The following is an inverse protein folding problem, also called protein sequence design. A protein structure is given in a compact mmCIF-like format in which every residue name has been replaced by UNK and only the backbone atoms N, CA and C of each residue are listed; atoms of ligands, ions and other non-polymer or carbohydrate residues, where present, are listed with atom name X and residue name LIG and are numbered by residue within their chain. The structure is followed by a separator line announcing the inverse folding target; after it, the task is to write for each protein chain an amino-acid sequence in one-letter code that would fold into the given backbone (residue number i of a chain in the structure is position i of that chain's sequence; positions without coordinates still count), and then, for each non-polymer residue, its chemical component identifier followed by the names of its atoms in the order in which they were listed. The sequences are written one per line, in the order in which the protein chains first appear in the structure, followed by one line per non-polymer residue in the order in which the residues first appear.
data_IF_377002509418
#
_entry.id   IF_377002509418
#
_cell.length_a   1.000
_cell.length_b   1.000
_cell.length_c   1.000
_cell.angle_alpha   90.00
_cell.angle_beta   90.00
_cell.angle_gamma   90.00
#
_symmetry.space_group_name_H-M   'P 1'
#
loop_
_entity.id
_entity.type
_entity.pdbx_description
1 polymer ?
#
# COMPACT_ATOMS: atom_id res chain seq x y z
N UNK A 1 -4.44 -1.83 0.47
CA UNK A 1 -3.46 -0.78 1.03
C UNK A 1 -2.62 0.02 -0.38
N UNK A 2 -2.39 1.02 -0.55
CA UNK A 2 -1.70 1.54 -1.56
C UNK A 2 -0.78 2.06 -0.66
N UNK A 3 0.83 2.05 -0.80
CA UNK A 3 2.07 2.85 0.11
C UNK A 3 3.00 3.46 -1.44
N UNK A 4 2.81 5.05 -0.83
CA UNK A 4 3.43 5.74 -2.19
C UNK A 4 2.30 6.24 -3.24
N UNK A 5 1.60 7.01 -2.20
CA UNK A 5 0.58 7.86 -2.99
C UNK A 5 1.00 9.26 -3.84
N UNK A 6 2.28 9.16 -4.95
CA UNK A 6 2.74 9.73 -5.84
C UNK A 6 1.83 9.68 -6.61
N UNK A 7 2.34 10.03 -8.08
CA UNK A 7 1.73 9.86 -9.11
C UNK A 7 1.07 8.53 -9.47
N UNK A 8 2.03 7.45 -9.62
CA UNK A 8 1.73 6.22 -10.19
C UNK A 8 0.80 5.39 -8.87
N UNK A 9 1.00 5.77 -7.40
CA UNK A 9 0.09 5.18 -6.30
C UNK A 9 -1.54 6.31 -6.26
N UNK A 10 -1.77 7.47 -7.05
CA UNK A 10 -2.97 7.92 -6.84
C UNK A 10 -3.54 7.44 -8.23
N UNK A 11 -2.75 7.29 -9.35
CA UNK A 11 -3.44 6.75 -10.32
C UNK A 11 -3.95 5.39 -10.42
N UNK A 12 -3.21 4.30 -9.82
CA UNK A 12 -3.44 3.23 -9.46
C UNK A 12 -4.85 3.10 -8.71
N UNK A 13 -4.72 3.82 -7.37
CA UNK A 13 -5.47 4.11 -6.36
C UNK A 13 -7.25 4.36 -6.85
N UNK A 14 -6.75 5.56 -7.86
CA UNK A 14 -8.02 5.66 -9.08
C UNK A 14 -8.53 4.68 -9.99
N UNK A 15 -7.62 3.96 -10.55
CA UNK A 15 -7.68 2.67 -11.29
C UNK A 15 -8.49 1.92 -10.39
N UNK A 16 -8.45 1.31 -9.44
CA UNK A 16 -8.70 0.59 -9.07
C UNK A 16 -10.52 0.75 -8.10
N UNK A 17 -11.00 1.90 -8.23
CA UNK A 17 -12.13 2.55 -7.90
C UNK A 17 -13.09 2.63 -8.99
N UNK A 18 -11.99 2.84 -9.67
CA UNK A 18 -13.14 2.70 -11.93
C UNK A 18 -13.33 1.30 -12.02
N UNK A 19 -12.40 0.35 -11.17
CA UNK A 19 -12.81 -1.17 -11.75
C UNK A 19 -13.59 -1.74 -10.35
N UNK A 20 -14.20 -1.31 -9.38
CA UNK A 20 -15.21 -1.70 -9.07
C UNK A 20 -14.80 -1.41 -7.22
N UNK A 21 -13.48 -1.34 -6.71
CA UNK A 21 -13.09 -1.18 -5.74
C UNK A 21 -13.60 -0.10 -4.82
N UNK A 22 -14.11 -0.33 -3.80
CA UNK A 22 -15.08 0.28 -2.88
C UNK A 22 -14.32 1.45 -2.25
N UNK A 23 -14.15 2.91 -2.28
CA UNK A 23 -13.15 3.56 -1.93
C UNK A 23 -13.16 3.76 -0.22
N UNK A 24 -13.91 3.00 0.22
CA UNK A 24 -13.87 2.71 2.00
C UNK A 24 -13.33 2.03 2.56
N UNK A 25 -13.13 0.98 1.47
CA UNK A 25 -12.02 0.06 1.73
C UNK A 25 -10.58 0.04 0.92
N UNK A 26 -10.01 1.22 0.32
CA UNK A 26 -8.79 1.36 0.00
C UNK A 26 -8.17 2.74 0.90
N UNK A 27 -7.04 2.15 1.74
CA UNK A 27 -6.16 3.03 2.25
C UNK A 27 -4.68 3.35 1.54
N UNK A 28 -4.58 4.31 1.27
CA UNK A 28 -3.85 5.32 0.38
C UNK A 28 -2.41 6.07 1.49
N UNK A 29 -0.86 5.97 1.58
CA UNK A 29 0.15 6.43 2.55
C UNK A 29 0.68 6.58 1.90
N UNK A 30 0.96 8.07 1.98
CA UNK A 30 2.24 9.04 1.60
C UNK A 30 3.12 9.02 2.98
N UNK A 31 4.30 9.81 2.72
CA UNK A 31 5.19 10.20 3.38
C UNK A 31 4.80 10.66 4.93
N UNK A 32 3.89 11.10 5.16
CA UNK A 32 3.11 11.86 6.15
C UNK A 32 2.36 10.10 7.10
N UNK A 33 1.74 9.30 6.45
CA UNK A 33 0.98 8.40 6.51
C UNK A 33 -0.04 7.90 5.84
N UNK A 34 -1.15 7.48 6.66
CA UNK A 34 -2.51 7.51 6.11
C UNK A 34 -2.82 9.12 5.62
N UNK A 35 -3.81 8.67 4.44
CA UNK A 35 -3.94 10.14 3.55
C UNK A 35 -5.85 9.95 3.75
N UNK A 36 -6.09 10.37 5.32
CA UNK A 36 -7.61 10.58 5.59
C UNK A 36 -7.83 11.94 5.37
N UNK A 37 -9.35 11.79 6.00
CA UNK A 37 -10.20 13.10 5.51
C UNK A 37 -9.93 14.20 7.13
N UNK A 38 -10.11 15.28 6.82
CA UNK A 38 -9.17 15.96 8.30
C UNK A 38 -7.84 16.44 8.71
N UNK A 39 -7.05 15.96 8.09
CA UNK A 39 -5.30 15.77 7.95
C UNK A 39 -4.98 17.14 7.79
N UNK A 40 -4.16 18.19 8.17
CA UNK A 40 -4.13 19.28 8.22
C UNK A 40 -3.71 20.31 6.58
N UNK A 41 -2.53 19.15 6.15
CA UNK A 41 -1.93 19.66 5.11
C UNK A 41 -2.62 19.07 3.81
N UNK A 42 -3.49 18.36 3.74
CA UNK A 42 -4.85 17.90 2.90
C UNK A 42 -5.38 19.33 2.53
N UNK A 43 -5.52 20.35 1.53
CA UNK A 43 -6.66 21.17 1.19
C UNK A 43 -7.23 20.58 -0.17
N UNK A 44 -8.49 20.66 -0.33
CA UNK A 44 -9.23 20.38 -1.29
C UNK A 44 -8.69 20.37 -2.94
N UNK A 45 -8.11 21.89 -2.87
CA UNK A 45 -7.01 21.69 -4.16
C UNK A 45 -5.65 20.20 -3.93
N UNK A 46 -5.63 19.90 -3.11
CA UNK A 46 -4.68 18.89 -3.19
C UNK A 46 -5.14 17.41 -3.84
N UNK A 47 -4.18 16.81 -4.60
CA UNK A 47 -5.39 15.62 -5.64
C UNK A 47 -5.21 14.83 -4.61
N UNK A 48 -4.82 14.29 -3.76
CA UNK A 48 -4.99 13.26 -2.47
C UNK A 48 -6.02 13.33 -1.68
N UNK A 49 -6.51 14.61 -1.81
CA UNK A 49 -8.01 14.91 -1.02
C UNK A 49 -9.30 13.79 -1.50
N UNK A 50 -8.84 13.54 -3.08
CA UNK A 50 -9.80 12.25 -3.65
C UNK A 50 -9.64 11.20 -3.09
N UNK A 51 -8.42 10.81 -2.45
CA UNK A 51 -8.49 9.64 -2.01
C UNK A 51 -8.44 9.26 -0.48
N UNK A 52 -8.61 10.55 -0.03
CA UNK A 52 -8.47 10.54 1.53
C UNK A 52 -9.85 10.09 2.26
N UNK A 53 -9.43 9.17 2.79
CA UNK A 53 -10.82 8.10 3.63
C UNK A 53 -10.99 8.43 4.82
N UNK A 54 -12.18 8.42 5.54
CA UNK A 54 -13.04 8.41 6.89
C UNK A 54 -12.38 7.37 7.80
N UNK A 55 -11.38 7.22 8.71
CA UNK A 55 -10.85 6.22 9.33
C UNK A 55 -9.54 6.82 10.73
N UNK A 56 -9.90 6.19 11.55
CA UNK A 56 -8.99 6.60 12.65
C UNK A 56 -7.41 6.22 12.47
N UNK A 57 -7.12 5.51 11.29
CA UNK A 57 -6.07 5.26 11.00
C UNK A 57 -4.59 6.01 10.50
N UNK A 58 -3.38 6.42 11.00
CA UNK A 58 -2.60 7.03 11.33
C UNK A 58 -1.33 6.47 10.81
N UNK A 59 -0.72 5.52 10.37
CA UNK A 59 0.55 4.98 10.04
C UNK A 59 0.22 3.80 8.98
N UNK A 60 1.26 3.32 8.33
CA UNK A 60 1.29 2.25 7.30
C UNK A 60 1.44 0.93 8.19
N UNK A 61 1.79 1.01 9.21
CA UNK A 61 1.59 -0.65 10.38
C UNK A 61 0.06 -0.59 11.03
N UNK A 62 -0.03 0.63 10.39
CA UNK A 62 -1.68 0.34 11.59
C UNK A 62 -2.86 0.26 9.77
N UNK A 63 -2.59 0.85 8.61
CA UNK A 63 -3.50 0.76 7.34
C UNK A 63 -3.06 -0.63 6.95
N UNK A 64 -2.00 -1.74 6.72
CA UNK A 64 -1.73 -2.76 6.46
C UNK A 64 -2.09 -3.55 7.31
N UNK A 65 -2.46 -3.69 8.62
CA UNK A 65 -3.04 -4.83 9.47
C UNK A 65 -4.43 -5.35 9.11
N UNK A 66 -4.85 -6.47 8.83
CA UNK A 66 -5.57 -7.06 8.08
C UNK A 66 -6.24 -6.76 6.92
N UNK A 67 -4.93 -5.99 6.00
CA UNK A 67 -5.36 -5.75 4.54
C UNK A 67 -5.31 -7.03 3.79
N UNK A 68 -5.87 -7.43 2.71
CA UNK A 68 -5.60 -8.62 1.59
C UNK A 68 -4.55 -8.47 0.55
N UNK A 69 -4.58 -7.05 0.26
CA UNK A 69 -4.02 -6.26 -1.01
C UNK A 69 -3.10 -5.31 -0.49
N UNK A 70 -1.77 -5.51 -0.40
CA UNK A 70 -0.69 -4.64 -0.69
C UNK A 70 0.05 -3.74 -1.84
N UNK A 71 -0.07 -2.36 -1.85
CA UNK A 71 0.60 -2.40 -3.32
C UNK A 71 1.32 -1.01 -3.54
N UNK A 72 3.43 -1.58 -3.10
CA UNK A 72 3.76 -0.55 -2.71
C UNK A 72 4.28 0.25 -4.37
N UNK A 73 4.93 1.20 -4.02
CA UNK A 73 4.81 2.51 -5.25
C UNK A 73 5.55 3.38 -4.42
N UNK A 74 6.27 3.01 -3.39
CA UNK A 74 7.83 3.75 -2.69
C UNK A 74 8.93 3.07 -2.46
N UNK A 75 9.85 3.73 -0.98
CA UNK A 75 10.70 3.18 -1.35
C UNK A 75 10.83 1.88 -0.91
N UNK A 76 12.25 1.24 -0.78
CA UNK A 76 12.22 -0.30 -0.61
C UNK A 76 12.78 -0.46 1.02
N UNK A 77 12.16 -1.54 1.21
CA UNK A 77 12.14 -2.06 2.99
C UNK A 77 11.06 -1.55 3.77
N UNK A 78 10.18 -0.80 2.72
CA UNK A 78 9.01 0.09 3.75
C UNK A 78 8.11 -1.18 4.34
N UNK A 79 7.71 -2.36 3.61
CA UNK A 79 6.95 -3.41 4.40
C UNK A 79 7.63 -4.26 4.92
N UNK A 80 7.40 -3.98 6.82
CA UNK A 80 8.30 -4.85 7.45
C UNK A 80 7.42 -6.20 7.62
N UNK A 81 8.75 -7.53 7.74
CA UNK A 81 8.05 -8.83 8.25
C UNK A 81 6.82 -8.52 9.00
N UNK A 82 6.81 -7.81 10.06
CA UNK A 82 5.51 -7.95 11.05
C UNK A 82 4.37 -7.05 11.02
N UNK A 83 4.16 -6.32 9.77
CA UNK A 83 3.58 -5.96 9.10
C UNK A 83 3.18 -7.17 7.92
N UNK A 84 3.99 -7.50 7.18
CA UNK A 84 3.36 -8.65 6.77
C UNK A 84 2.70 -9.94 7.16
N UNK A 85 3.16 -10.41 8.54
CA UNK A 85 2.18 -10.76 9.38
C UNK A 85 1.31 -10.49 9.52
N UNK A 86 1.09 -9.05 9.93
CA UNK A 86 -0.52 -9.14 9.92
C UNK A 86 -1.49 -8.77 9.22
N UNK A 87 -1.15 -9.06 8.12
CA UNK A 87 -2.02 -8.80 6.41
C UNK A 87 -2.59 -10.06 7.26
N UNK A 88 -4.03 -10.17 6.35
CA UNK A 88 -5.51 -11.27 6.09
C UNK A 88 -4.30 -12.75 5.21
N UNK A 89 -5.44 -13.72 5.58
CA UNK A 89 -4.87 -14.89 4.84
C UNK A 89 -4.54 -14.80 3.20
N UNK A 90 -3.55 -15.14 3.06
CA UNK A 90 -3.46 -15.20 1.35
C UNK A 90 -2.99 -13.97 0.38
N UNK A 91 -2.17 -13.50 1.36
CA UNK A 91 -1.97 -11.44 1.18
C UNK A 91 -1.50 -11.68 -0.36
N UNK A 92 -1.96 -10.84 -0.65
CA UNK A 92 -1.86 -9.95 -1.85
C UNK A 92 -0.24 -8.60 -2.19
N UNK A 93 0.54 -8.96 -1.99
CA UNK A 93 1.76 -7.63 -2.55
C UNK A 93 2.43 -7.83 -3.43
N UNK A 94 2.20 -6.59 -4.33
CA UNK A 94 2.83 -5.78 -5.40
C UNK A 94 3.86 -5.09 -4.67
N UNK A 95 5.01 -5.75 -4.74
CA UNK A 95 6.42 -4.89 -4.24
C UNK A 95 7.02 -4.05 -5.12
N UNK A 96 6.67 -3.37 -6.16
CA UNK A 96 6.88 -2.75 -7.23
C UNK A 96 8.42 -1.84 -7.14
N UNK A 97 8.83 -1.04 -5.80
CA UNK A 97 10.00 -0.70 -5.73
C UNK A 97 11.20 -0.63 -6.74
N UNK A 98 12.45 0.03 -7.03
CA UNK A 98 13.10 -0.43 -8.06
C UNK A 98 13.69 0.49 -6.96
N UNK A 99 15.56 -0.14 -7.31
CA UNK A 99 16.07 -1.13 -7.85
C UNK A 99 16.12 -2.26 -6.26
N UNK A 100 15.67 -2.16 -5.01
CA UNK A 100 14.58 -2.20 -3.82
C UNK A 100 13.31 -2.20 -3.56
N UNK A 101 12.80 -4.03 -3.75
CA UNK A 101 11.12 -3.86 -3.23
C UNK A 101 11.20 -3.50 -1.66
N UNK A 102 9.77 -2.90 -1.57
CA UNK A 102 8.90 -3.10 -0.31
C UNK A 102 9.18 -3.85 0.63
N UNK A 103 9.55 -5.27 -0.11
CA UNK A 103 10.10 -6.27 1.23
C UNK A 103 10.66 -6.98 -0.07
N UNK A 104 12.04 -7.76 0.73
CA UNK A 104 12.73 -8.85 -0.25
C UNK A 104 11.53 -10.01 -0.52
N UNK A 105 11.74 -10.57 -1.93
CA UNK A 105 10.46 -11.90 -2.04
C UNK A 105 10.95 -13.11 -1.45
N UNK A 106 12.20 -13.39 -1.13
CA UNK A 106 12.15 -14.86 -0.47
C UNK A 106 12.61 -14.73 1.40
N UNK A 107 12.33 -13.26 1.52
CA UNK A 107 11.82 -12.65 3.27
C UNK A 107 10.69 -12.94 3.69
N UNK A 108 9.94 -12.41 2.51
CA UNK A 108 7.91 -12.29 2.37
C UNK A 108 7.87 -13.64 2.19
N UNK A 109 8.77 -14.44 1.19
CA UNK A 109 7.81 -15.99 1.53
C UNK A 109 8.48 -16.95 2.59
N UNK A 110 9.54 -16.34 3.21
CA UNK A 110 9.85 -16.67 4.62
C UNK A 110 9.32 -16.56 5.65
N UNK A 111 8.46 -15.32 5.58
CA UNK A 111 7.83 -14.49 6.62
C UNK A 111 6.13 -15.24 6.27
N UNK A 112 5.61 -15.20 5.52
CA UNK A 112 4.61 -16.27 4.78
C UNK A 112 4.40 -16.91 3.85
N UNK A 113 3.88 -18.35 3.97
CA UNK A 113 4.53 -19.33 3.03
C UNK A 113 3.10 -19.00 1.88
N UNK A 114 1.99 -18.21 2.54
CA UNK A 114 1.00 -18.14 2.17
C UNK A 114 0.69 -16.49 0.84
N UNK A 115 1.54 -16.14 1.13
CA UNK A 115 1.93 -14.44 0.37
C UNK A 115 1.87 -14.65 -1.50
N UNK A 116 1.24 -14.26 -1.99
CA UNK A 116 0.97 -14.14 -3.51
C UNK A 116 1.74 -12.95 -3.93
N UNK A 117 2.56 -12.90 -4.70
CA UNK A 117 3.81 -11.73 -4.97
C UNK A 117 4.17 -10.87 -6.37
N UNK A 118 4.32 -10.00 -6.41
CA UNK A 118 4.64 -9.58 -7.88
C UNK A 118 5.62 -8.54 -7.84
N UNK A 119 6.77 -8.31 -8.11
CA UNK A 119 8.03 -7.10 -8.44
C UNK A 119 7.70 -6.84 -9.43
N UNK A 120 8.54 -5.21 -9.13
CA UNK A 120 9.02 -4.66 -10.38
C UNK A 120 10.49 -4.78 -11.46
N UNK A 121 10.53 -5.97 -10.82
CA UNK A 121 11.88 -6.62 -11.03
C UNK A 121 12.25 -7.51 -12.08
N UNK A 122 12.48 -7.94 -13.25
CA UNK A 122 12.31 -9.02 -14.00
C UNK A 122 13.19 -10.48 -13.61
N UNK A 123 14.14 -10.22 -12.74
CA UNK A 123 14.52 -11.63 -11.95
C UNK A 123 13.89 -12.07 -11.00
N UNK A 124 12.71 -11.78 -10.25
CA UNK A 124 11.71 -12.34 -9.03
C UNK A 124 10.61 -12.41 -10.17
N UNK A 125 9.13 -12.88 -9.27
CA UNK A 125 8.07 -13.11 -9.72
C UNK A 125 7.69 -11.66 -9.90
#
# INVERSE_FOLDING_TARGET
VVCGCGAAGFTVAIHFVVLGVKPENMICCDIQGVVYKGREDLTEENYLSRVAVDTPLRTLTEAVSGADVFVGLSAGGLLKPDMLRSMARDPLVFALANPVPEIDPNLAHEVRPDVIMATGRSDFP
#
